data_IF_320904390019
#
_entry.id   IF_320904390019
#
_cell.length_a   1.000
_cell.length_b   1.000
_cell.length_c   1.000
_cell.angle_alpha   90.00
_cell.angle_beta   90.00
_cell.angle_gamma   90.00
#
_symmetry.space_group_name_H-M   'P 1'
#
loop_
_entity.id
_entity.type
_entity.pdbx_description
1 polymer ?
#
# COMPACT_ATOMS: atom_id res chain seq x y z
N UNK A 1 20.55 -13.00 4.48
CA UNK A 1 19.55 -12.46 4.56
C UNK A 1 18.97 -12.54 5.99
N UNK A 2 18.06 -11.64 6.48
CA UNK A 2 17.72 -11.46 7.81
C UNK A 2 16.43 -12.23 8.11
N UNK A 3 16.29 -12.32 9.10
CA UNK A 3 14.56 -13.03 9.70
C UNK A 3 13.23 -12.10 8.82
N UNK A 4 13.86 -10.83 9.71
CA UNK A 4 12.93 -9.60 9.32
C UNK A 4 12.70 -9.55 7.44
N UNK A 5 14.10 -9.31 7.02
CA UNK A 5 14.03 -9.20 5.13
C UNK A 5 13.16 -10.30 4.95
N UNK A 6 12.98 -11.43 5.43
CA UNK A 6 12.60 -12.81 4.90
C UNK A 6 10.80 -12.24 4.94
N UNK A 7 10.91 -11.90 6.34
CA UNK A 7 9.20 -11.72 6.37
C UNK A 7 8.46 -10.46 5.90
N UNK A 8 9.64 -9.50 5.56
CA UNK A 8 8.90 -8.35 4.82
C UNK A 8 8.74 -8.84 3.24
N UNK A 9 9.55 -9.01 2.41
CA UNK A 9 9.30 -9.98 1.24
C UNK A 9 8.21 -10.70 1.10
N UNK A 10 8.24 -11.86 2.07
CA UNK A 10 7.26 -12.82 1.59
C UNK A 10 5.90 -12.26 2.10
N UNK A 11 5.54 -11.03 2.42
CA UNK A 11 4.51 -10.52 2.73
C UNK A 11 4.51 -9.38 1.34
N UNK A 12 5.07 -9.37 1.18
CA UNK A 12 5.08 -8.51 -0.76
C UNK A 12 5.01 -9.14 -1.22
N UNK A 13 5.14 -10.39 -1.40
CA UNK A 13 4.63 -11.65 -2.77
C UNK A 13 3.28 -11.44 -3.23
N UNK A 14 2.64 -10.93 -1.67
CA UNK A 14 1.05 -10.65 -2.03
C UNK A 14 0.47 -9.34 -2.79
N UNK A 15 1.18 -8.42 -3.22
CA UNK A 15 1.24 -7.04 -4.18
C UNK A 15 2.06 -7.36 -4.85
N UNK A 16 1.69 -7.37 -6.20
CA UNK A 16 2.12 -7.20 -7.57
C UNK A 16 2.23 -6.06 -7.93
N UNK A 17 3.55 -5.61 -8.42
CA UNK A 17 3.40 -4.38 -9.50
C UNK A 17 3.28 -4.88 -11.12
N UNK A 18 2.63 -4.16 -11.73
CA UNK A 18 2.93 -4.70 -13.27
C UNK A 18 4.32 -4.46 -13.74
N UNK A 19 4.55 -5.25 -15.03
CA UNK A 19 6.18 -5.13 -15.27
C UNK A 19 6.09 -3.36 -15.90
N UNK A 20 7.92 -3.15 -14.83
CA UNK A 20 8.38 -2.02 -15.77
C UNK A 20 7.69 -1.17 -14.50
N UNK A 21 7.28 -1.17 -14.04
CA UNK A 21 6.20 -0.40 -12.41
C UNK A 21 5.97 -0.78 -11.11
N UNK A 22 6.47 0.10 -10.35
CA UNK A 22 7.05 -0.04 -8.81
C UNK A 22 8.68 -0.07 -8.82
N UNK A 23 8.76 0.11 -7.01
CA UNK A 23 10.22 -0.15 -6.99
C UNK A 23 10.73 -1.49 -6.99
N UNK A 24 12.27 -0.78 -7.15
CA UNK A 24 13.31 -2.38 -7.16
C UNK A 24 13.43 -2.44 -5.58
N UNK A 25 12.65 -3.70 -5.54
CA UNK A 25 12.48 -4.53 -4.02
C UNK A 25 14.00 -4.48 -3.35
N UNK A 26 14.74 -5.13 -4.24
CA UNK A 26 16.45 -5.95 -3.88
C UNK A 26 16.91 -4.89 -3.54
N UNK A 27 17.10 -3.43 -4.16
CA UNK A 27 17.55 -2.34 -3.83
C UNK A 27 17.16 -1.54 -2.53
N UNK A 28 15.94 -2.20 -1.75
CA UNK A 28 15.57 -1.36 -1.02
C UNK A 28 16.23 -1.65 -0.05
N UNK A 29 16.68 -0.77 1.54
CA UNK A 29 16.51 -1.02 2.75
C UNK A 29 15.38 -1.74 3.53
N UNK A 30 15.77 -2.93 4.50
CA UNK A 30 14.72 -3.11 4.81
C UNK A 30 13.69 -2.35 5.70
N UNK A 31 13.74 -1.06 6.38
CA UNK A 31 12.77 0.08 6.84
C UNK A 31 12.40 0.87 5.66
N UNK A 32 12.82 0.44 4.34
CA UNK A 32 12.06 1.25 3.28
C UNK A 32 10.91 0.13 2.71
N UNK A 33 11.59 -0.80 2.87
CA UNK A 33 10.37 -2.09 2.21
C UNK A 33 9.49 -2.15 3.86
N UNK A 34 9.67 -2.30 4.87
CA UNK A 34 8.59 -2.10 5.54
C UNK A 34 7.56 -0.92 5.46
N UNK A 35 7.62 0.49 5.19
CA UNK A 35 7.25 1.48 4.68
C UNK A 35 6.61 1.23 3.26
N UNK A 36 7.16 0.61 2.47
CA UNK A 36 6.16 0.07 1.51
C UNK A 36 5.34 -0.07 1.53
N UNK A 37 5.55 -1.48 2.21
CA UNK A 37 4.09 -2.84 2.78
C UNK A 37 3.78 -2.03 3.42
N UNK A 38 3.58 -1.08 4.43
CA UNK A 38 2.23 -0.24 5.16
C UNK A 38 1.40 0.60 4.28
N UNK A 39 2.25 1.78 3.32
CA UNK A 39 1.22 1.79 2.32
C UNK A 39 0.23 1.23 1.50
N UNK A 40 0.93 -0.23 0.96
CA UNK A 40 0.02 -0.85 -0.09
C UNK A 40 -1.25 -1.69 1.18
N UNK A 41 -1.18 -1.85 2.21
CA UNK A 41 -1.75 -2.69 2.51
C UNK A 41 -2.94 -1.57 2.89
N UNK A 42 -2.44 0.04 3.84
CA UNK A 42 -3.21 0.89 4.01
C UNK A 42 -3.87 0.90 2.20
N UNK A 43 -3.24 1.39 1.45
CA UNK A 43 -4.11 1.22 0.38
C UNK A 43 -5.37 0.53 -0.09
N UNK A 44 -4.84 -0.84 -0.26
CA UNK A 44 -5.77 -2.21 -0.06
C UNK A 44 -6.97 -2.17 0.57
N UNK A 45 -6.72 -1.95 1.85
CA UNK A 45 -7.62 -1.42 2.70
C UNK A 45 -8.72 -0.37 2.60
N UNK A 46 -8.34 0.81 2.33
CA UNK A 46 -9.02 1.91 1.66
C UNK A 46 -9.90 1.70 0.50
N UNK A 47 -8.91 1.40 -0.32
CA UNK A 47 -9.84 0.34 -2.05
C UNK A 47 -11.10 -0.50 -1.62
N UNK A 48 -10.96 -1.88 -0.60
CA UNK A 48 -11.65 -2.48 -0.66
C UNK A 48 -12.08 -2.53 0.46
N UNK A 49 -11.91 -2.07 1.92
CA UNK A 49 -12.53 -2.43 3.17
C UNK A 49 -13.20 -0.89 2.88
N UNK A 50 -14.42 -0.69 2.44
CA UNK A 50 -15.31 0.78 2.68
C UNK A 50 -15.19 -0.09 4.70
N UNK A 51 -14.86 0.81 5.05
CA UNK A 51 -15.24 0.24 6.81
C UNK A 51 -15.65 2.17 6.68
N UNK A 52 -17.26 2.15 7.20
CA UNK A 52 -17.89 3.21 7.01
C UNK A 52 -17.27 4.45 7.99
N UNK A 53 -16.06 5.24 7.77
CA UNK A 53 -16.01 6.25 8.23
C UNK A 53 -16.51 7.32 8.12
N UNK A 54 -18.23 7.14 8.73
CA UNK A 54 -18.69 8.46 8.35
C UNK A 54 -18.18 9.44 8.54
N UNK A 55 -17.72 9.69 7.70
CA UNK A 55 -17.74 11.61 7.41
C UNK A 55 -18.08 12.03 5.65
N UNK A 56 -19.22 12.09 5.72
CA UNK A 56 -20.30 12.49 4.38
C UNK A 56 -19.54 13.95 4.01
N UNK A 57 -18.30 14.02 2.93
CA UNK A 57 -18.50 15.23 2.36
C UNK A 57 -19.34 15.43 0.93
N UNK A 58 -20.13 16.30 1.31
CA UNK A 58 -21.15 16.52 0.25
C UNK A 58 -20.66 17.20 -0.03
N UNK A 59 -19.94 17.15 -1.04
CA UNK A 59 -20.02 18.45 -2.79
C UNK A 59 -20.71 18.32 -3.07
N UNK A 60 -21.25 19.87 -2.72
CA UNK A 60 -22.42 20.67 -3.22
C UNK A 60 -21.92 21.15 -4.66
N UNK A 61 -22.51 20.80 -5.59
CA UNK A 61 -21.96 20.90 -6.89
C UNK A 61 -23.04 22.35 -7.44
N UNK A 62 -22.41 23.33 -6.21
CA UNK A 62 -23.07 25.24 -7.05
C UNK A 62 -21.84 25.08 -8.30
N UNK A 63 -22.89 24.75 -9.31
CA UNK A 63 -22.44 25.81 -10.71
C UNK A 63 -23.78 26.10 -11.17
N UNK A 64 -23.40 27.32 -10.92
CA UNK A 64 -24.29 28.55 -11.20
C UNK A 64 -24.05 28.55 -12.91
#
# INVERSE_FOLDING_TARGET
MTKRRKELLKRLENFKSVPGHGPDINAKTDDELELYLSLLEAMFKRAFCQVDDEEGVSVEDDRL
#
